data_IF_376207680612
#
_entry.id   IF_376207680612
#
_cell.length_a   1.000
_cell.length_b   1.000
_cell.length_c   1.000
_cell.angle_alpha   90.00
_cell.angle_beta   90.00
_cell.angle_gamma   90.00
#
_symmetry.space_group_name_H-M   'P 1'
#
loop_
_entity.id
_entity.type
_entity.pdbx_description
1 polymer ?
#
# COMPACT_ATOMS: atom_id res chain seq x y z
N UNK A 1 33.95 -7.04 0.38
CA UNK A 1 32.76 -6.46 0.41
C UNK A 1 32.00 -7.89 0.77
N UNK A 2 32.15 -8.28 2.12
CA UNK A 2 32.02 -9.78 2.47
C UNK A 2 30.32 -9.87 3.34
N UNK A 3 29.36 -10.48 2.98
CA UNK A 3 28.06 -10.22 3.56
C UNK A 3 28.15 -12.20 4.20
N UNK A 4 28.47 -11.77 5.86
CA UNK A 4 27.87 -13.04 6.43
C UNK A 4 26.42 -12.63 7.09
N UNK A 5 25.92 -13.86 6.58
CA UNK A 5 24.10 -14.11 7.07
C UNK A 5 24.54 -15.08 8.07
N UNK A 6 24.46 -13.78 9.28
CA UNK A 6 23.89 -14.28 10.43
C UNK A 6 22.22 -14.96 10.30
N UNK A 7 21.75 -16.28 10.75
CA UNK A 7 20.73 -16.60 10.93
C UNK A 7 19.34 -16.57 10.44
N UNK A 8 18.58 -17.65 9.84
CA UNK A 8 17.91 -17.92 9.00
C UNK A 8 16.34 -16.83 9.62
N UNK A 9 16.11 -15.97 8.87
CA UNK A 9 14.64 -14.87 8.65
C UNK A 9 14.17 -15.57 7.89
N UNK A 10 12.96 -16.00 7.94
CA UNK A 10 12.32 -15.61 6.69
C UNK A 10 11.72 -14.01 6.07
N UNK A 11 12.52 -13.09 6.29
CA UNK A 11 11.83 -11.97 6.33
C UNK A 11 12.87 -10.92 4.65
N UNK A 12 11.36 -11.31 4.31
CA UNK A 12 11.44 -10.28 3.05
C UNK A 12 10.89 -9.12 3.54
N UNK A 13 11.57 -8.43 4.47
CA UNK A 13 11.19 -6.98 4.67
C UNK A 13 11.47 -5.95 2.99
N UNK A 14 10.46 -5.78 2.29
CA UNK A 14 10.61 -5.03 1.58
C UNK A 14 11.12 -3.90 1.91
N UNK A 15 12.81 -3.73 1.49
CA UNK A 15 13.49 -2.31 1.57
C UNK A 15 13.01 -1.64 0.63
N UNK A 16 11.68 -0.75 0.55
CA UNK A 16 11.81 0.53 0.19
C UNK A 16 12.88 1.05 0.22
N UNK A 17 13.75 1.19 -0.41
CA UNK A 17 15.14 2.53 -0.56
C UNK A 17 14.26 4.06 0.25
N UNK A 18 14.37 3.93 1.50
CA UNK A 18 13.76 5.36 1.94
C UNK A 18 15.15 6.44 1.85
N UNK A 19 14.47 7.37 1.29
CA UNK A 19 15.26 9.09 1.61
C UNK A 19 14.94 9.05 2.87
N UNK A 20 16.05 8.68 3.48
CA UNK A 20 15.82 8.92 5.10
C UNK A 20 14.83 9.20 5.95
N UNK A 21 13.56 8.54 6.02
CA UNK A 21 12.98 8.85 6.82
C UNK A 21 12.55 7.28 7.58
N UNK A 22 13.44 7.17 8.93
CA UNK A 22 13.12 6.05 9.49
C UNK A 22 12.01 7.03 10.86
N UNK A 23 11.04 6.00 11.51
CA UNK A 23 10.55 6.66 12.48
C UNK A 23 10.72 6.59 13.95
N UNK A 24 11.09 7.29 14.67
CA UNK A 24 12.16 7.10 16.01
C UNK A 24 10.90 8.28 17.34
N UNK A 25 10.05 6.92 17.67
CA UNK A 25 9.20 7.67 18.78
C UNK A 25 9.85 8.34 20.16
N UNK A 26 10.23 9.52 20.10
CA UNK A 26 10.95 9.54 21.92
C UNK A 26 10.35 9.81 22.76
N UNK A 27 9.55 9.24 23.97
CA UNK A 27 9.61 9.33 25.13
C UNK A 27 10.02 9.90 26.13
N UNK A 28 9.50 11.15 26.77
CA UNK A 28 10.16 11.63 27.55
C UNK A 28 10.21 11.24 29.30
N UNK A 29 11.21 10.49 29.04
CA UNK A 29 11.42 9.73 30.70
C UNK A 29 11.94 8.30 30.50
N UNK A 30 12.93 8.16 31.12
CA UNK A 30 13.73 6.67 30.83
C UNK A 30 13.60 5.74 29.96
N UNK A 31 14.30 6.69 28.89
CA UNK A 31 14.74 5.98 27.65
C UNK A 31 14.86 4.62 27.07
N UNK A 32 13.57 3.60 27.38
CA UNK A 32 13.83 2.38 26.25
C UNK A 32 13.39 2.91 24.95
N UNK A 33 14.02 3.06 24.13
CA UNK A 33 13.50 3.58 22.92
C UNK A 33 13.17 2.54 22.30
N UNK A 34 11.29 2.08 21.90
CA UNK A 34 11.28 1.06 20.95
C UNK A 34 11.62 1.54 19.58
N UNK A 35 12.50 1.07 19.30
CA UNK A 35 12.82 1.70 17.56
C UNK A 35 12.09 0.68 16.99
N UNK A 36 10.89 1.37 16.37
CA UNK A 36 9.55 1.03 15.33
C UNK A 36 10.46 0.59 14.13
N UNK A 37 10.84 -0.42 13.98
CA UNK A 37 11.60 -0.74 12.20
C UNK A 37 10.49 -0.26 11.12
N UNK A 38 10.29 0.38 10.20
CA UNK A 38 9.60 -0.16 8.89
C UNK A 38 9.37 1.36 8.28
N UNK A 39 8.87 1.53 7.01
CA UNK A 39 8.51 2.73 6.40
C UNK A 39 7.47 3.60 6.43
N UNK A 40 7.38 4.89 6.75
CA UNK A 40 6.82 6.00 6.91
C UNK A 40 5.15 5.42 6.03
N UNK A 41 3.52 5.16 7.01
CA UNK A 41 2.87 4.95 6.05
C UNK A 41 2.75 3.44 5.47
N UNK A 42 3.31 2.49 6.05
CA UNK A 42 3.22 0.99 5.03
C UNK A 42 3.21 0.50 6.88
N UNK A 43 3.85 1.07 8.10
CA UNK A 43 3.96 -0.02 9.31
C UNK A 43 1.64 0.07 10.23
N UNK A 44 2.13 -1.28 10.24
CA UNK A 44 1.05 -1.31 10.95
C UNK A 44 0.60 -0.68 11.90
N UNK A 45 -0.58 -0.47 12.17
CA UNK A 45 -0.86 0.49 13.33
C UNK A 45 -0.60 -0.28 14.68
N UNK A 46 -0.78 -1.38 15.19
CA UNK A 46 -0.45 -2.76 16.13
C UNK A 46 1.10 -2.05 16.11
N UNK A 47 1.97 -2.22 15.20
CA UNK A 47 3.77 -1.70 15.34
C UNK A 47 3.82 -0.64 16.52
N UNK A 48 3.30 -0.04 15.87
CA UNK A 48 3.12 1.83 17.07
C UNK A 48 2.96 1.51 17.85
N UNK A 49 1.99 0.12 18.42
CA UNK A 49 1.68 0.10 19.97
C UNK A 49 2.83 -1.01 20.48
N UNK A 50 3.83 -1.30 19.99
CA UNK A 50 5.00 -1.80 20.21
C UNK A 50 4.31 -3.39 20.35
N UNK A 51 3.70 -3.69 19.10
CA UNK A 51 3.77 -5.17 18.29
C UNK A 51 4.90 -5.42 17.85
N UNK A 52 5.18 -6.74 17.65
CA UNK A 52 5.98 -7.46 16.98
C UNK A 52 6.07 -7.73 15.96
N UNK A 53 7.31 -8.18 14.93
CA UNK A 53 6.77 -8.34 13.25
C UNK A 53 5.91 -9.60 13.21
N UNK A 54 5.21 -9.92 12.27
CA UNK A 54 4.03 -10.76 12.35
C UNK A 54 3.57 -10.80 10.85
N UNK A 55 3.41 -11.88 10.23
CA UNK A 55 2.67 -12.10 8.94
C UNK A 55 1.60 -11.42 8.34
N UNK A 56 0.58 -10.98 9.79
CA UNK A 56 -0.21 -9.87 9.52
C UNK A 56 -0.02 -8.45 9.03
N UNK A 57 1.19 -8.25 10.07
CA UNK A 57 1.60 -6.87 9.75
C UNK A 57 2.62 -6.83 8.34
N UNK A 58 3.12 -7.95 7.83
CA UNK A 58 3.51 -7.95 6.39
C UNK A 58 2.85 -7.91 5.33
N UNK A 59 1.13 -8.68 5.38
CA UNK A 59 0.05 -8.51 4.52
C UNK A 59 -0.76 -7.03 4.65
N UNK A 60 -0.65 -6.18 5.78
CA UNK A 60 -1.04 -5.16 5.80
C UNK A 60 -0.17 -4.21 4.91
N UNK A 61 1.47 -4.66 5.06
CA UNK A 61 2.55 -3.79 4.55
C UNK A 61 2.58 -4.27 2.87
N UNK A 62 2.14 -5.01 2.17
CA UNK A 62 1.47 -5.83 1.15
C UNK A 62 0.63 -5.13 0.66
N UNK A 63 -0.47 -4.69 1.59
CA UNK A 63 -2.03 -4.17 1.08
C UNK A 63 -1.55 -2.85 0.98
N UNK A 64 -0.91 -2.12 1.89
CA UNK A 64 -0.71 -0.45 1.18
C UNK A 64 0.37 -0.32 -0.13
N UNK A 65 1.23 -1.44 -0.37
CA UNK A 65 2.14 -1.58 -1.62
C UNK A 65 1.44 -1.76 -3.02
N UNK A 66 0.07 -2.47 -2.47
CA UNK A 66 -0.72 -2.53 -3.92
C UNK A 66 -1.39 -1.84 -4.12
N UNK A 67 -2.18 -0.66 -2.76
CA UNK A 67 -3.24 0.16 -2.85
C UNK A 67 -1.95 1.48 -4.18
N UNK A 68 -0.75 1.69 -3.16
CA UNK A 68 0.51 2.82 -3.72
C UNK A 68 0.24 2.42 -5.66
N UNK A 69 0.72 1.05 -6.11
CA UNK A 69 0.67 0.85 -7.07
C UNK A 69 -0.72 1.07 -7.86
N UNK A 70 -1.66 0.69 -7.37
CA UNK A 70 -2.94 0.79 -8.51
C UNK A 70 -3.43 2.73 -8.18
N UNK A 71 -3.17 2.90 -7.26
CA UNK A 71 -4.10 4.32 -7.11
C UNK A 71 -2.43 5.43 -7.50
N UNK A 72 -1.66 5.35 -7.52
CA UNK A 72 -0.70 6.33 -8.12
C UNK A 72 -0.25 7.03 -7.06
N UNK A 73 -0.42 6.98 -5.99
CA UNK A 73 -0.74 8.00 -4.50
C UNK A 73 0.32 6.74 -3.60
N UNK A 74 1.10 7.90 -2.97
CA UNK A 74 2.01 7.76 -2.04
C UNK A 74 1.45 7.53 -0.95
N UNK A 75 1.54 6.71 0.02
CA UNK A 75 0.73 6.48 1.23
C UNK A 75 0.81 7.61 2.07
N UNK A 76 2.35 8.86 1.87
CA UNK A 76 2.68 9.89 2.93
C UNK A 76 2.25 10.89 1.75
N UNK A 77 1.20 11.24 0.86
CA UNK A 77 1.08 12.30 0.42
C UNK A 77 0.09 13.53 1.03
N UNK A 78 0.45 14.45 1.15
CA UNK A 78 0.04 15.70 1.41
C UNK A 78 -1.80 15.44 1.77
N UNK A 79 -2.35 14.82 0.58
CA UNK A 79 -3.72 14.94 0.49
C UNK A 79 -3.97 13.84 1.88
N UNK A 80 -3.11 13.14 2.61
CA UNK A 80 -3.69 12.29 3.67
C UNK A 80 -3.34 12.53 5.11
N UNK A 81 -3.07 14.24 4.60
CA UNK A 81 -2.65 15.01 6.20
C UNK A 81 -4.41 14.64 7.15
N UNK A 82 -4.31 15.29 8.48
CA UNK A 82 -5.26 15.31 9.16
C UNK A 82 -6.37 13.96 9.87
N UNK A 83 -5.15 12.68 9.37
CA UNK A 83 -5.27 11.46 10.03
C UNK A 83 -6.06 10.48 9.13
N UNK A 84 -6.85 10.72 7.23
CA UNK A 84 -7.21 10.36 6.43
C UNK A 84 -5.92 9.53 5.96
N UNK A 85 -6.13 7.90 5.83
CA UNK A 85 -4.79 6.77 5.60
C UNK A 85 -5.33 6.63 3.80
N UNK A 86 -3.97 6.27 3.54
CA UNK A 86 -4.48 5.64 1.74
C UNK A 86 -5.39 4.44 2.13
N UNK A 87 -5.47 3.64 3.16
CA UNK A 87 -6.15 2.63 3.15
C UNK A 87 -7.76 2.96 3.46
N UNK A 88 -7.64 3.51 4.07
CA UNK A 88 -9.31 4.45 4.55
C UNK A 88 -9.85 5.01 3.37
N UNK A 89 -8.91 5.48 2.48
CA UNK A 89 -9.24 5.91 1.04
C UNK A 89 -9.69 5.15 0.32
N UNK A 90 -9.05 4.25 -0.14
CA UNK A 90 -9.38 3.33 -0.98
C UNK A 90 -10.62 2.50 -0.30
N UNK A 91 -10.42 2.08 0.97
CA UNK A 91 -11.62 1.82 1.25
C UNK A 91 -13.13 2.45 1.00
N UNK A 92 -13.16 3.35 1.71
CA UNK A 92 -14.48 4.38 1.04
C UNK A 92 -14.96 4.46 -0.23
N UNK A 93 -13.78 4.39 -1.52
CA UNK A 93 -14.20 4.22 -2.62
C UNK A 93 -14.96 2.84 -2.68
N UNK A 94 -14.57 1.65 -2.02
CA UNK A 94 -15.30 0.31 -2.40
C UNK A 94 -16.59 -0.02 -1.75
N UNK A 95 -17.35 -0.53 -3.04
CA UNK A 95 -16.88 -1.28 -4.01
C UNK A 95 -17.19 -0.42 -5.45
N UNK A 96 -18.41 0.85 -5.29
CA UNK A 96 -18.59 1.52 -6.44
C UNK A 96 -17.67 2.61 -6.83
N UNK A 97 -16.48 3.32 -6.55
CA UNK A 97 -15.74 4.19 -6.80
C UNK A 97 -14.45 4.18 -6.90
N UNK A 98 -14.32 2.85 -6.90
CA UNK A 98 -12.96 1.98 -7.34
C UNK A 98 -12.15 2.55 -8.36
N UNK A 99 -13.04 2.82 -9.60
CA UNK A 99 -12.19 3.62 -11.20
C UNK A 99 -11.51 4.53 -10.75
N UNK A 100 -12.33 5.63 -9.57
CA UNK A 100 -12.19 6.69 -9.57
C UNK A 100 -11.05 6.81 -8.79
N UNK A 101 -10.53 6.08 -7.96
CA UNK A 101 -9.34 6.29 -7.42
C UNK A 101 -8.06 5.71 -8.11
N UNK A 102 -8.11 4.66 -8.92
CA UNK A 102 -7.08 4.00 -9.54
C UNK A 102 -6.44 5.13 -10.69
N UNK A 103 -5.11 4.86 -10.90
CA UNK A 103 -4.26 5.22 -11.71
C UNK A 103 -4.65 5.72 -13.04
N UNK A 104 -5.51 6.65 -13.71
CA UNK A 104 -5.66 6.56 -15.02
C UNK A 104 -4.69 6.20 -16.06
N UNK A 105 -3.28 5.77 -16.02
CA UNK A 105 -2.21 5.36 -16.89
C UNK A 105 -2.42 3.78 -16.92
N UNK A 106 -3.30 3.25 -15.74
CA UNK A 106 -3.06 1.32 -15.64
C UNK A 106 -4.75 1.37 -16.24
N UNK A 107 -5.59 2.57 -16.80
CA UNK A 107 -6.74 2.57 -17.49
C UNK A 107 -5.86 2.65 -18.97
N UNK A 108 -5.05 3.03 -19.56
CA UNK A 108 -4.71 3.55 -20.87
C UNK A 108 -4.66 1.99 -21.66
N UNK A 109 -5.85 1.50 -22.20
CA UNK A 109 -5.58 0.62 -23.23
C UNK A 109 -5.09 0.96 -24.83
N UNK A 110 -3.68 0.40 -24.95
CA UNK A 110 -3.11 0.76 -26.63
C UNK A 110 -4.86 0.74 -27.70
N UNK A 111 -4.89 1.21 -28.11
CA UNK A 111 -5.53 1.28 -29.69
C UNK A 111 -4.99 0.21 -30.05
N UNK A 112 -6.50 -0.98 -30.61
CA UNK A 112 -6.18 -1.68 -31.67
C UNK A 112 -7.43 -1.58 -32.05
N UNK A 113 -8.19 -0.78 -32.74
CA UNK A 113 -9.62 -1.57 -33.96
C UNK A 113 -10.88 -0.93 -33.78
N UNK A 114 -11.32 0.16 -33.13
CA UNK A 114 -13.14 0.57 -33.85
C UNK A 114 -13.80 -0.51 -33.86
N UNK A 115 -14.71 0.24 -33.74
CA UNK A 115 -16.17 -0.02 -33.57
C UNK A 115 -17.47 -0.81 -32.99
N UNK A 116 -16.63 -2.16 -32.41
CA UNK A 116 -17.57 -2.30 -31.10
C UNK A 116 -17.84 -2.22 -30.04
N UNK A 117 -19.10 -1.21 -29.53
CA UNK A 117 -19.59 -0.44 -28.87
C UNK A 117 -19.79 -1.40 -27.56
N UNK A 118 -20.21 -2.81 -27.64
CA UNK A 118 -20.75 -3.93 -27.04
C UNK A 118 -19.36 -4.15 -26.26
N UNK A 119 -17.94 -4.40 -27.16
CA UNK A 119 -17.22 -5.34 -26.50
C UNK A 119 -16.33 -4.07 -25.20
N UNK A 120 -16.31 -2.81 -25.64
CA UNK A 120 -16.14 -1.56 -24.78
C UNK A 120 -16.28 -1.48 -23.54
N UNK A 121 -17.94 -2.00 -23.22
CA UNK A 121 -18.68 -2.04 -22.26
C UNK A 121 -18.32 -2.99 -21.41
N UNK A 122 -18.10 -4.48 -22.01
CA UNK A 122 -17.97 -5.24 -21.33
C UNK A 122 -16.61 -5.70 -20.84
N UNK A 123 -15.34 -4.84 -21.52
CA UNK A 123 -13.94 -4.93 -21.27
C UNK A 123 -13.82 -3.74 -19.92
N UNK A 124 -14.45 -2.93 -19.90
CA UNK A 124 -14.25 -1.50 -18.77
C UNK A 124 -15.36 -2.60 -17.54
N UNK A 125 -16.41 -3.48 -18.02
CA UNK A 125 -16.88 -3.80 -16.79
C UNK A 125 -15.70 -5.07 -15.82
N UNK A 126 -15.38 -6.08 -16.99
CA UNK A 126 -14.02 -7.02 -16.41
C UNK A 126 -13.03 -6.18 -15.85
N UNK A 127 -13.11 -4.91 -16.28
CA UNK A 127 -11.52 -4.32 -15.99
C UNK A 127 -12.02 -3.89 -14.20
N UNK A 128 -13.20 -3.12 -14.46
CA UNK A 128 -13.99 -2.82 -13.09
C UNK A 128 -13.90 -4.32 -11.74
N UNK A 129 -14.51 -5.33 -12.47
CA UNK A 129 -14.56 -6.08 -11.09
C UNK A 129 -13.04 -6.66 -11.40
N UNK A 130 -12.05 -6.76 -11.76
CA UNK A 130 -10.81 -6.95 -11.54
C UNK A 130 -10.20 -5.92 -10.49
N UNK A 131 -9.97 -4.73 -10.96
CA UNK A 131 -9.93 -3.51 -9.97
C UNK A 131 -10.86 -3.42 -8.40
N UNK A 132 -11.75 -3.83 -8.38
CA UNK A 132 -12.43 -3.76 -7.25
C UNK A 132 -12.03 -5.21 -6.39
N UNK A 133 -11.69 -6.33 -7.35
CA UNK A 133 -10.63 -7.77 -6.49
C UNK A 133 -9.45 -7.28 -6.22
N UNK A 134 -9.00 -6.36 -6.55
CA UNK A 134 -7.13 -5.93 -6.14
C UNK A 134 -7.40 -4.90 -5.42
N UNK A 135 -8.16 -4.32 -5.01
CA UNK A 135 -8.39 -3.01 -3.96
C UNK A 135 -8.89 -3.99 -2.60
N UNK A 136 -9.36 -4.70 -2.83
CA UNK A 136 -10.02 -5.37 -2.09
C UNK A 136 -8.86 -6.34 -1.22
N UNK A 137 -8.18 -6.67 -1.95
CA UNK A 137 -7.28 -6.95 -0.96
C UNK A 137 -6.15 -6.03 -0.50
N UNK A 138 -6.12 -5.05 -1.22
CA UNK A 138 -5.15 -3.75 -0.34
C UNK A 138 -5.73 -3.40 1.12
N UNK A 139 -7.10 -3.60 1.44
CA UNK A 139 -7.91 -3.33 2.62
C UNK A 139 -8.36 -4.09 3.36
N UNK A 140 -7.58 -5.46 3.35
CA UNK A 140 -7.80 -6.50 4.43
C UNK A 140 -7.17 -6.36 5.87
#
# INVERSE_FOLDING_TARGET
MEWEWAGGSSEMMVQVVSDGNSVVLRDGGAASSIAIKGSLGYVPPEYGMGGEASTEGDVYSYGIMLLELFTGKRPTDDMFEGGLSLHEFAKRAMPTQVIEIVDQLLLLEGNDDSNNVNGRYEQIARVNECLVSIVGIGIV
#
